data_IF_596289413612
#
_entry.id   IF_596289413612
#
_cell.length_a   1.000
_cell.length_b   1.000
_cell.length_c   1.000
_cell.angle_alpha   90.00
_cell.angle_beta   90.00
_cell.angle_gamma   90.00
#
_symmetry.space_group_name_H-M   'P 1'
#
loop_
_entity.id
_entity.type
_entity.pdbx_description
1 polymer ?
#
# COMPACT_ATOMS: atom_id res chain seq x y z
N UNK A 1 -18.41 -7.55 10.87
CA UNK A 1 -18.20 -6.94 12.36
C UNK A 1 -18.18 -7.62 12.77
N UNK A 2 -16.80 -7.94 13.65
CA UNK A 2 -15.92 -8.91 14.56
C UNK A 2 -16.43 -8.46 15.89
N UNK A 3 -16.96 -8.66 16.44
CA UNK A 3 -17.62 -8.04 18.20
C UNK A 3 -15.91 -8.51 18.94
N UNK A 4 -15.66 -6.96 19.02
CA UNK A 4 -14.51 -6.95 20.16
C UNK A 4 -14.76 -7.95 21.19
N UNK A 5 -14.09 -8.67 21.57
CA UNK A 5 -14.22 -10.07 22.80
C UNK A 5 -14.17 -8.97 24.17
N UNK A 6 -14.07 -7.67 24.58
CA UNK A 6 -13.62 -7.43 25.69
C UNK A 6 -15.22 -6.50 26.06
N UNK A 7 -15.59 -7.21 26.84
CA UNK A 7 -16.60 -6.94 27.37
C UNK A 7 -16.91 -5.57 28.17
N UNK A 8 -16.44 -4.19 27.60
CA UNK A 8 -16.95 -3.15 27.87
C UNK A 8 -15.27 -1.73 27.96
N UNK A 9 -15.63 -1.83 26.26
CA UNK A 9 -14.26 -1.26 25.40
C UNK A 9 -15.48 0.32 25.04
N UNK A 10 -14.96 0.62 25.66
CA UNK A 10 -15.64 2.40 25.72
C UNK A 10 -15.19 3.16 24.16
N UNK A 11 -14.48 2.50 23.39
CA UNK A 11 -14.14 3.01 21.77
C UNK A 11 -15.30 2.45 20.90
N UNK A 12 -15.52 3.61 20.49
CA UNK A 12 -16.47 3.39 19.07
C UNK A 12 -16.10 2.38 18.26
N UNK A 13 -17.10 1.32 17.50
CA UNK A 13 -16.79 0.90 16.54
C UNK A 13 -15.72 1.38 15.52
N UNK A 14 -16.23 2.05 15.20
CA UNK A 14 -15.86 3.04 13.52
C UNK A 14 -14.39 3.57 14.21
N UNK A 15 -14.12 3.51 15.27
CA UNK A 15 -12.91 4.39 15.71
C UNK A 15 -11.77 3.12 16.65
N UNK A 16 -11.75 1.89 16.69
CA UNK A 16 -11.33 0.87 17.04
C UNK A 16 -10.26 0.38 15.90
N UNK A 17 -9.02 0.21 15.97
CA UNK A 17 -8.12 0.39 15.28
C UNK A 17 -8.46 -1.50 14.65
N UNK A 18 -9.01 -2.54 15.00
CA UNK A 18 -9.31 -3.54 14.40
C UNK A 18 -10.20 -3.59 13.50
N UNK A 19 -11.19 -2.98 13.54
CA UNK A 19 -12.44 -2.79 12.37
C UNK A 19 -11.88 -2.00 11.24
N UNK A 20 -10.70 -0.56 11.72
CA UNK A 20 -10.24 0.15 10.64
C UNK A 20 -9.30 -1.02 9.89
N UNK A 21 -8.83 -1.85 10.43
CA UNK A 21 -7.63 -3.01 9.75
C UNK A 21 -9.15 -3.78 8.73
N UNK A 22 -9.90 -4.37 9.73
CA UNK A 22 -10.86 -5.26 8.42
C UNK A 22 -11.74 -4.30 7.48
N UNK A 23 -11.97 -3.05 7.69
CA UNK A 23 -11.99 -2.40 6.34
C UNK A 23 -11.14 -1.82 5.69
N UNK A 24 -10.00 -1.61 5.52
CA UNK A 24 -8.73 -1.69 5.13
C UNK A 24 -8.59 -2.99 4.28
N UNK A 25 -8.35 -3.77 4.97
CA UNK A 25 -8.16 -5.26 4.07
C UNK A 25 -9.88 -5.56 2.98
N UNK A 26 -10.34 -5.33 3.65
CA UNK A 26 -11.85 -5.73 2.38
C UNK A 26 -11.82 -4.16 1.66
N UNK A 27 -11.42 -3.25 1.36
CA UNK A 27 -10.80 -2.45 0.08
C UNK A 27 -10.46 -2.99 -0.65
N UNK A 28 -11.30 -2.78 -2.28
CA UNK A 28 -10.01 -3.51 -3.23
C UNK A 28 -9.04 -3.39 -3.67
N UNK A 29 -8.34 -2.02 -3.35
CA UNK A 29 -6.67 -2.19 -3.82
C UNK A 29 -6.06 -3.03 -3.07
N UNK A 30 -6.34 -2.85 -1.35
CA UNK A 30 -5.68 -3.33 0.03
C UNK A 30 -5.69 -4.68 -0.23
N UNK A 31 -6.89 -4.97 -0.84
CA UNK A 31 -7.57 -6.63 -0.92
C UNK A 31 -6.42 -7.56 -1.41
N UNK A 32 -6.46 -6.72 -2.61
CA UNK A 32 -5.50 -7.62 -4.05
C UNK A 32 -4.08 -7.36 -3.18
N UNK A 33 -3.87 -6.51 -2.32
CA UNK A 33 -2.00 -5.97 -1.80
C UNK A 33 -2.07 -7.69 -0.77
N UNK A 34 -2.92 -7.96 -0.28
CA UNK A 34 -3.08 -9.24 0.78
C UNK A 34 -3.03 -10.46 -0.01
N UNK A 35 -3.18 -10.68 -1.20
CA UNK A 35 -3.46 -11.96 -2.38
C UNK A 35 -2.07 -12.97 -1.95
N UNK A 36 -1.89 -13.79 -2.53
CA UNK A 36 -1.23 -14.75 -3.27
C UNK A 36 0.05 -13.98 -3.80
N UNK A 37 1.42 -14.39 -4.04
CA UNK A 37 2.13 -13.63 -5.06
C UNK A 37 1.82 -13.43 -6.24
N UNK A 38 1.18 -14.54 -7.20
CA UNK A 38 1.11 -14.76 -8.37
C UNK A 38 -0.33 -14.00 -8.32
N UNK A 39 -1.19 -13.53 -7.97
CA UNK A 39 -2.22 -12.35 -8.05
C UNK A 39 -1.69 -11.00 -7.60
N UNK A 40 -0.96 -10.57 -6.75
CA UNK A 40 -0.33 -9.17 -6.89
C UNK A 40 0.28 -9.00 -7.72
N UNK A 41 1.62 -9.62 -8.20
CA UNK A 41 2.32 -9.09 -9.43
C UNK A 41 1.62 -9.20 -10.86
N UNK A 42 0.04 -10.36 -10.97
CA UNK A 42 -0.55 -9.76 -11.94
C UNK A 42 -1.03 -8.38 -11.78
N UNK A 43 -1.79 -8.14 -10.75
CA UNK A 43 -2.24 -6.80 -10.74
C UNK A 43 -1.55 -5.48 -10.41
N UNK A 44 -0.26 -5.75 -10.52
CA UNK A 44 0.47 -4.75 -10.32
C UNK A 44 0.96 -4.34 -11.78
N UNK A 45 1.10 -5.62 -12.24
CA UNK A 45 1.37 -5.61 -14.22
C UNK A 45 0.12 -5.05 -14.87
N UNK A 46 -1.19 -5.68 -14.25
CA UNK A 46 -2.35 -4.38 -15.10
C UNK A 46 -2.11 -3.04 -14.95
N UNK A 47 -2.20 -2.80 -13.63
CA UNK A 47 -1.92 -1.12 -13.38
C UNK A 47 -0.62 -0.80 -14.03
N UNK A 48 0.67 -1.04 -14.30
CA UNK A 48 1.59 -0.59 -15.12
C UNK A 48 1.51 -0.56 -16.42
N UNK A 49 0.46 -1.71 -16.86
CA UNK A 49 -0.09 -1.68 -18.69
C UNK A 49 -1.27 -0.64 -18.75
N UNK A 50 -2.21 -0.46 -17.99
CA UNK A 50 -2.96 0.90 -18.16
C UNK A 50 -1.97 2.25 -18.28
N UNK A 51 -1.43 2.09 -17.50
CA UNK A 51 -0.28 3.48 -16.98
C UNK A 51 0.37 3.93 -18.60
N UNK A 52 0.33 3.04 -19.38
CA UNK A 52 0.79 2.81 -20.53
C UNK A 52 -0.01 3.56 -21.83
N UNK A 53 -1.35 3.38 -21.17
CA UNK A 53 -2.15 4.73 -22.14
C UNK A 53 -1.67 6.33 -21.58
N UNK A 54 -1.33 6.46 -20.98
CA UNK A 54 -0.95 7.85 -20.50
C UNK A 54 0.53 8.04 -20.93
N UNK A 55 1.80 7.21 -20.45
CA UNK A 55 2.90 7.06 -20.91
C UNK A 55 3.45 6.91 -22.57
N UNK A 56 2.52 6.00 -22.88
CA UNK A 56 3.22 6.01 -24.25
C UNK A 56 3.03 6.91 -25.45
N UNK A 57 1.92 8.13 -25.14
CA UNK A 57 1.69 9.33 -26.08
C UNK A 57 2.85 10.45 -25.52
N UNK A 58 3.24 10.42 -24.47
CA UNK A 58 4.13 11.58 -23.64
C UNK A 58 5.22 10.87 -24.02
N UNK A 59 5.85 9.59 -24.35
CA UNK A 59 7.01 9.20 -24.33
C UNK A 59 7.45 9.22 -25.71
N UNK A 60 6.33 9.31 -26.90
CA UNK A 60 6.14 8.88 -28.56
C UNK A 60 6.39 10.40 -29.05
N UNK A 61 6.14 11.62 -27.87
CA UNK A 61 5.97 13.22 -28.43
C UNK A 61 7.36 13.50 -28.12
N UNK A 62 8.48 12.43 -27.29
CA UNK A 62 9.68 12.89 -27.61
C UNK A 62 10.69 12.17 -28.00
N UNK A 63 10.60 11.15 -28.56
CA UNK A 63 10.92 9.57 -28.89
C UNK A 63 9.86 8.89 -29.98
N UNK A 64 9.84 9.63 -31.27
CA UNK A 64 9.26 8.89 -32.16
C UNK A 64 9.57 7.31 -32.38
N UNK A 65 8.50 6.88 -32.36
CA UNK A 65 8.90 5.07 -32.09
C UNK A 65 9.70 4.60 -33.22
N UNK A 66 9.15 5.63 -34.59
CA UNK A 66 9.77 4.87 -35.79
C UNK A 66 11.49 5.09 -36.24
N UNK A 67 11.86 5.83 -35.67
CA UNK A 67 13.53 6.70 -35.44
C UNK A 67 14.33 5.99 -34.00
N UNK A 68 13.84 6.02 -33.17
CA UNK A 68 14.24 5.56 -31.58
C UNK A 68 13.40 4.74 -30.68
N UNK A 69 13.42 3.39 -31.25
CA UNK A 69 12.46 2.72 -30.72
C UNK A 69 12.95 1.96 -29.37
N UNK A 70 14.18 1.92 -28.77
CA UNK A 70 14.90 1.84 -27.69
C UNK A 70 14.53 2.65 -26.48
N UNK A 71 14.40 4.21 -26.48
CA UNK A 71 14.70 5.28 -26.20
C UNK A 71 12.60 5.51 -26.02
N UNK A 72 12.31 5.08 -26.72
CA UNK A 72 10.77 5.49 -26.69
C UNK A 72 10.18 4.59 -25.70
N UNK A 73 10.78 3.03 -25.85
CA UNK A 73 10.61 1.74 -24.90
C UNK A 73 10.87 1.95 -23.19
N UNK A 74 11.78 2.66 -23.17
CA UNK A 74 12.40 2.97 -22.03
C UNK A 74 11.94 4.13 -21.21
N UNK A 75 11.92 5.49 -21.64
CA UNK A 75 11.02 6.84 -21.22
C UNK A 75 10.02 6.24 -21.28
N UNK A 76 8.90 5.54 -22.15
CA UNK A 76 7.70 5.08 -21.52
C UNK A 76 7.60 4.16 -20.66
N UNK A 77 8.22 3.04 -20.40
CA UNK A 77 8.49 2.83 -19.20
C UNK A 77 8.68 3.23 -18.03
N UNK A 78 9.46 3.75 -18.05
CA UNK A 78 10.01 4.58 -17.02
C UNK A 78 8.96 5.89 -16.41
N UNK A 79 8.19 6.33 -17.36
CA UNK A 79 6.92 7.30 -16.72
C UNK A 79 5.90 6.40 -16.84
N UNK A 80 5.54 5.01 -17.40
CA UNK A 80 4.31 4.58 -16.92
C UNK A 80 4.65 3.43 -14.98
N UNK A 81 5.90 4.01 -15.09
CA UNK A 81 6.21 3.15 -13.31
C UNK A 81 6.00 3.92 -12.56
N UNK A 82 5.83 5.92 -13.06
CA UNK A 82 5.27 6.58 -11.30
C UNK A 82 3.86 5.99 -11.39
N UNK A 83 2.87 5.81 -12.27
CA UNK A 83 2.19 5.06 -11.72
C UNK A 83 1.77 4.01 -10.71
N UNK A 84 2.69 3.16 -11.41
CA UNK A 84 2.68 1.88 -10.21
C UNK A 84 3.45 2.37 -8.76
N UNK A 85 4.23 2.98 -8.77
CA UNK A 85 4.72 4.00 -7.79
C UNK A 85 3.74 4.90 -6.59
N UNK A 86 2.75 5.35 -7.18
CA UNK A 86 1.59 6.15 -6.72
C UNK A 86 0.92 5.06 -6.09
N UNK A 87 0.46 3.83 -6.83
CA UNK A 87 -0.49 2.95 -6.20
C UNK A 87 0.24 2.11 -4.59
N UNK A 88 1.63 2.10 -4.74
CA UNK A 88 2.47 1.66 -4.12
C UNK A 88 2.60 2.15 -2.57
N UNK A 89 2.76 3.79 -3.20
CA UNK A 89 2.70 4.47 -2.00
C UNK A 89 1.61 4.62 -1.40
N UNK A 90 0.33 4.36 -1.70
CA UNK A 90 -0.98 4.45 -1.01
C UNK A 90 -1.24 3.15 -0.53
N UNK A 91 -0.86 2.15 -1.11
CA UNK A 91 -0.72 1.16 0.18
C UNK A 91 -0.02 1.06 1.21
N UNK A 92 1.75 1.51 1.00
CA UNK A 92 1.90 1.87 1.94
C UNK A 92 1.84 2.19 3.16
N UNK A 93 1.30 3.38 2.82
CA UNK A 93 0.76 4.38 3.95
C UNK A 93 -0.43 3.66 4.91
N UNK A 94 -1.31 2.98 3.58
CA UNK A 94 -2.53 2.72 4.97
C UNK A 94 -2.43 2.05 5.15
N UNK A 95 -1.43 0.42 5.41
CA UNK A 95 -1.04 -0.89 5.92
C UNK A 95 0.13 -0.24 6.94
N UNK A 96 0.92 0.86 6.93
CA UNK A 96 1.49 1.40 7.97
C UNK A 96 0.78 2.74 9.21
N UNK A 97 -0.12 2.87 8.70
CA UNK A 97 -0.82 3.50 9.37
C UNK A 97 -1.82 2.79 10.34
N UNK A 98 -2.60 1.58 9.82
CA UNK A 98 -3.26 0.52 10.43
C UNK A 98 -2.34 -0.23 11.57
N UNK A 99 -1.11 -0.59 10.61
CA UNK A 99 -0.11 -1.05 11.73
C UNK A 99 -0.06 -0.12 13.09
N UNK A 100 0.30 0.57 13.26
CA UNK A 100 0.70 1.81 14.31
C UNK A 100 -0.31 1.93 15.37
N UNK A 101 -1.52 1.54 14.96
CA UNK A 101 -2.83 2.34 15.15
C UNK A 101 -2.89 0.55 16.32
N UNK A 102 -2.46 -0.55 15.72
CA UNK A 102 -2.64 -1.53 16.30
C UNK A 102 -1.68 -1.86 17.14
N UNK A 103 -0.33 -1.30 16.96
CA UNK A 103 0.69 -1.24 17.84
C UNK A 103 0.68 -0.69 18.79
N UNK A 104 0.08 0.71 18.78
CA UNK A 104 0.09 1.74 20.23
C UNK A 104 -0.57 0.41 21.03
N UNK A 105 -0.83 1.25 22.31
CA UNK A 105 -1.01 0.79 23.29
C UNK A 105 -2.61 1.22 24.03
N UNK A 106 -2.36 2.68 23.20
CA UNK A 106 -3.45 3.67 23.65
C UNK A 106 -4.28 4.21 22.59
N UNK A 107 -5.85 4.13 22.26
CA UNK A 107 -6.27 4.52 21.75
C UNK A 107 -7.01 5.65 22.10
N UNK A 108 -6.56 7.50 21.03
CA UNK A 108 -7.62 8.04 21.09
C UNK A 108 -8.81 7.92 20.62
N UNK A 109 -10.34 8.16 20.93
CA UNK A 109 -11.05 8.28 20.62
C UNK A 109 -11.62 9.36 21.25
N UNK A 110 -13.01 9.65 20.36
CA UNK A 110 -14.40 10.69 20.74
C UNK A 110 -16.13 9.96 20.87
N UNK A 111 -16.52 9.89 21.56
CA UNK A 111 -17.63 9.76 22.17
C UNK A 111 -18.89 10.02 21.54
N UNK A 112 -19.32 11.32 21.59
CA UNK A 112 -20.32 12.66 21.27
C UNK A 112 -19.48 13.83 20.68
N UNK A 113 -20.43 14.84 20.37
CA UNK A 113 -19.99 16.15 19.90
C UNK A 113 -19.40 16.94 20.78
N UNK A 114 -18.37 17.83 20.26
CA UNK A 114 -17.67 19.19 20.77
C UNK A 114 -16.74 18.65 21.68
N UNK A 115 -15.24 18.33 21.72
CA UNK A 115 -13.98 17.88 22.32
C UNK A 115 -14.04 17.03 23.60
N UNK A 116 -15.00 16.08 23.74
CA UNK A 116 -14.24 15.33 24.53
C UNK A 116 -13.74 14.30 24.07
N UNK A 117 -13.02 14.35 23.44
CA UNK A 117 -11.24 13.20 22.94
C UNK A 117 -11.06 12.30 23.88
N UNK A 118 -11.26 11.02 24.43
CA UNK A 118 -10.23 10.81 25.60
C UNK A 118 -9.52 9.32 25.07
N UNK A 119 -8.70 9.09 25.91
CA UNK A 119 -7.62 7.94 25.71
C UNK A 119 -7.86 7.08 26.25
N UNK A 120 -8.13 5.95 25.70
CA UNK A 120 -8.16 4.69 26.52
C UNK A 120 -7.11 3.59 26.12
N UNK A 121 -6.53 3.15 26.85
CA UNK A 121 -5.61 2.28 27.38
C UNK A 121 -5.55 0.78 26.95
N UNK A 122 -5.40 0.26 25.77
CA UNK A 122 -5.81 -1.30 25.24
C UNK A 122 -5.47 -1.96 26.35
N UNK A 123 -6.23 -3.53 27.42
CA UNK A 123 -5.68 -4.21 28.19
C UNK A 123 -4.79 -5.30 27.19
N UNK A 124 -4.50 -6.25 28.09
CA UNK A 124 -3.01 -6.99 27.70
C UNK A 124 -3.69 -8.23 26.63
N UNK A 125 -4.83 -8.45 26.85
CA UNK A 125 -5.42 -9.21 25.89
C UNK A 125 -5.45 -8.71 24.32
N UNK A 126 -6.25 -7.33 24.31
CA UNK A 126 -6.46 -6.72 22.56
C UNK A 126 -4.87 -6.35 22.43
N UNK A 127 -3.62 -5.78 23.36
CA UNK A 127 -2.31 -5.76 22.96
C UNK A 127 -1.50 -6.77 22.45
N UNK A 128 -1.93 -8.33 22.89
CA UNK A 128 -1.40 -9.87 22.36
C UNK A 128 -2.10 -10.01 20.94
N UNK A 129 -3.26 -9.71 20.97
CA UNK A 129 -4.01 -10.29 19.64
C UNK A 129 -3.79 -8.93 18.50
N UNK A 130 -3.65 -7.86 18.94
CA UNK A 130 -3.52 -6.92 17.95
C UNK A 130 -1.72 -7.24 17.43
N UNK A 131 -0.86 -7.36 18.38
CA UNK A 131 0.60 -7.59 17.90
C UNK A 131 0.63 -8.89 17.03
N UNK A 132 -0.20 -9.77 17.41
CA UNK A 132 -0.18 -11.47 16.52
C UNK A 132 -0.97 -11.16 14.81
N UNK A 133 -1.51 -9.92 14.62
CA UNK A 133 -2.49 -9.45 13.55
C UNK A 133 -1.00 -8.90 12.67
N UNK A 134 -0.54 -7.79 13.57
CA UNK A 134 0.53 -7.33 12.81
C UNK A 134 1.74 -7.78 12.25
N UNK A 135 2.08 -8.59 13.36
CA UNK A 135 3.23 -9.74 12.99
C UNK A 135 2.89 -10.74 11.80
N UNK A 136 1.58 -11.56 11.81
CA UNK A 136 1.11 -12.46 10.69
C UNK A 136 0.64 -11.95 9.46
N UNK A 137 0.24 -11.05 9.86
CA UNK A 137 -0.58 -10.39 8.57
C UNK A 137 -0.19 -9.02 7.93
N UNK A 138 0.05 -8.14 8.42
CA UNK A 138 0.51 -6.90 7.88
C UNK A 138 2.14 -6.68 7.97
N UNK A 139 2.93 -7.20 8.63
CA UNK A 139 4.62 -7.13 8.62
C UNK A 139 4.49 -7.77 6.69
N UNK A 140 4.12 -9.32 6.30
CA UNK A 140 4.91 -9.71 5.29
C UNK A 140 4.36 -9.16 4.20
N UNK A 141 2.83 -8.32 4.31
CA UNK A 141 2.49 -7.70 3.34
C UNK A 141 3.51 -6.20 3.31
N UNK A 142 3.40 -5.49 4.16
CA UNK A 142 4.93 -4.36 4.11
C UNK A 142 6.37 -4.86 3.76
N UNK A 143 6.44 -6.26 3.94
CA UNK A 143 8.03 -6.53 3.08
C UNK A 143 7.73 -6.37 1.98
N UNK A 144 6.27 -7.46 1.37
CA UNK A 144 6.20 -7.48 0.10
C UNK A 144 6.13 -6.04 -0.83
N UNK A 145 5.65 -5.38 -0.64
CA UNK A 145 5.60 -3.49 -0.90
C UNK A 145 7.17 -3.39 -0.91
N UNK A 146 7.90 -3.47 -0.17
CA UNK A 146 9.41 -3.09 0.43
C UNK A 146 10.44 -3.50 -1.25
N UNK A 147 10.01 -5.21 -1.47
CA UNK A 147 10.85 -5.65 -2.30
C UNK A 147 10.23 -5.43 -3.79
N UNK A 148 8.78 -4.89 -3.94
CA UNK A 148 8.33 -3.99 -5.20
C UNK A 148 8.89 -2.77 -5.34
N UNK A 149 9.18 -2.23 -4.39
CA UNK A 149 9.95 -0.47 -4.41
C UNK A 149 11.14 -0.92 -4.76
N UNK A 150 12.23 -1.84 -4.28
CA UNK A 150 13.19 -2.34 -4.80
C UNK A 150 13.78 -2.75 -6.13
N UNK A 151 12.51 -3.65 -6.45
CA UNK A 151 12.41 -4.31 -7.80
C UNK A 151 12.05 -2.97 -9.22
N UNK A 152 11.16 -2.16 -8.76
CA UNK A 152 11.65 -0.56 -9.71
C UNK A 152 12.47 0.34 -9.17
N UNK A 153 13.40 0.17 -8.30
CA UNK A 153 14.39 1.08 -8.27
C UNK A 153 15.68 0.36 -9.02
N UNK A 154 15.70 -1.09 -8.65
CA UNK A 154 16.63 -1.72 -9.96
C UNK A 154 16.10 -2.01 -11.19
N UNK A 155 15.10 -1.76 -11.46
CA UNK A 155 14.92 -1.86 -13.03
C UNK A 155 15.01 -0.32 -13.60
N UNK A 156 14.79 0.50 -12.79
CA UNK A 156 14.94 1.85 -13.27
C UNK A 156 16.35 2.51 -13.48
N UNK A 157 17.29 2.15 -12.48
CA UNK A 157 18.97 1.72 -12.56
C UNK A 157 19.49 1.14 -13.93
N UNK A 158 18.44 -0.23 -14.26
CA UNK A 158 19.19 -0.83 -15.45
C UNK A 158 18.90 -0.09 -16.71
N UNK A 159 17.54 0.57 -16.30
CA UNK A 159 17.33 1.58 -17.61
C UNK A 159 18.20 2.71 -17.65
N UNK A 160 18.39 3.33 -17.02
CA UNK A 160 19.25 4.23 -16.76
C UNK A 160 21.02 4.00 -17.76
N UNK A 161 21.45 2.88 -17.37
CA UNK A 161 22.72 2.41 -17.64
C UNK A 161 22.05 1.52 -19.13
N UNK A 162 21.05 0.98 -19.53
CA UNK A 162 21.09 0.89 -21.12
C UNK A 162 21.21 1.97 -21.60
N UNK A 163 20.49 3.35 -20.65
CA UNK A 163 20.25 4.68 -21.64
C UNK A 163 21.42 4.53 -21.83
N UNK A 164 22.43 5.11 -21.17
CA UNK A 164 23.94 5.29 -21.69
C UNK A 164 24.40 5.33 -22.33
N UNK A 165 24.38 3.47 -22.49
CA UNK A 165 24.76 2.59 -23.14
C UNK A 165 24.97 2.51 -24.94
N UNK A 166 23.85 3.16 -25.39
CA UNK A 166 23.15 3.16 -26.64
C UNK A 166 23.37 4.98 -27.11
#
# INVERSE_FOLDING_TARGET
>A
MMKSSVSNCPVPTEQQPLNEYEELKNAWLFRDSAAKWRDYTSKIFWIWSWSWLLAGPVAAASFPPQKNMVYFVLCGAATASVGVVMVLVRLYLGWFYVRDRLYSPTVFYEESGWYDGQTWTKPQEVITRDRLIVSYEIKPILQRLQITFAALALMYLIGTIVWHLL
#
